data_IF_784405317538
#
_entry.id   IF_784405317538
#
_cell.length_a   1.000
_cell.length_b   1.000
_cell.length_c   1.000
_cell.angle_alpha   90.00
_cell.angle_beta   90.00
_cell.angle_gamma   90.00
#
_symmetry.space_group_name_H-M   'P 1'
#
loop_
_entity.id
_entity.type
_entity.pdbx_description
1 polymer ?
#
# COMPACT_ATOMS: atom_id res chain seq x y z
N UNK A 1 15.29 -26.48 -28.04
CA UNK A 1 13.59 -26.32 -26.60
C UNK A 1 13.69 -25.15 -26.98
N UNK A 2 12.55 -24.73 -27.19
CA UNK A 2 12.22 -22.98 -27.21
C UNK A 2 11.55 -22.87 -25.63
N UNK A 3 12.26 -22.07 -24.86
CA UNK A 3 11.68 -21.96 -23.30
C UNK A 3 10.66 -20.91 -23.43
N UNK A 4 9.65 -20.37 -24.42
CA UNK A 4 8.94 -19.41 -24.25
C UNK A 4 7.33 -20.45 -24.10
N UNK A 5 7.06 -21.49 -24.77
CA UNK A 5 5.91 -22.31 -24.58
C UNK A 5 6.08 -22.81 -23.14
N UNK A 6 7.01 -23.11 -22.68
CA UNK A 6 7.49 -23.90 -21.03
C UNK A 6 6.65 -22.51 -20.49
N UNK A 7 7.51 -21.23 -20.32
CA UNK A 7 7.18 -20.00 -19.58
C UNK A 7 5.55 -20.03 -19.49
N UNK A 8 4.72 -19.91 -20.60
CA UNK A 8 3.55 -19.51 -21.11
C UNK A 8 2.98 -20.63 -20.47
N UNK A 9 3.13 -21.76 -20.59
CA UNK A 9 2.38 -23.07 -19.64
C UNK A 9 2.75 -22.87 -18.33
N UNK A 10 3.71 -22.60 -17.74
CA UNK A 10 3.68 -22.52 -16.37
C UNK A 10 2.84 -20.91 -16.00
N UNK A 11 2.69 -20.05 -16.68
CA UNK A 11 1.63 -18.69 -16.40
C UNK A 11 0.51 -19.35 -16.47
N UNK A 12 0.24 -19.85 -17.03
CA UNK A 12 -1.36 -20.65 -17.53
C UNK A 12 -2.03 -21.37 -16.19
N UNK A 13 -0.88 -22.65 -16.13
CA UNK A 13 -1.14 -22.86 -14.74
C UNK A 13 -1.24 -22.28 -13.27
N UNK A 14 -0.56 -21.41 -13.21
CA UNK A 14 -0.47 -20.69 -11.86
C UNK A 14 -1.56 -19.69 -11.84
N UNK A 15 -2.39 -19.13 -13.09
CA UNK A 15 -3.69 -18.51 -13.01
C UNK A 15 -4.87 -19.26 -12.83
N UNK A 16 -4.70 -20.76 -13.12
CA UNK A 16 -5.39 -21.66 -12.48
C UNK A 16 -5.43 -22.05 -11.00
N UNK A 17 -4.37 -21.96 -10.55
CA UNK A 17 -3.81 -21.85 -9.15
C UNK A 17 -3.53 -23.15 -8.66
N UNK A 18 -2.76 -23.99 -9.96
CA UNK A 18 -1.83 -24.87 -9.64
C UNK A 18 -0.33 -24.41 -8.76
N UNK A 19 0.18 -25.73 -7.92
CA UNK A 19 1.11 -25.45 -7.14
C UNK A 19 2.58 -25.58 -7.88
N UNK A 20 3.47 -24.64 -7.82
CA UNK A 20 4.51 -24.92 -8.31
C UNK A 20 5.26 -26.19 -8.91
N UNK A 21 5.63 -27.29 -7.66
CA UNK A 21 5.76 -28.12 -7.26
C UNK A 21 5.28 -29.31 -8.42
N UNK A 22 3.46 -29.43 -8.71
CA UNK A 22 3.16 -30.12 -9.35
C UNK A 22 2.89 -29.14 -10.70
N UNK A 23 3.42 -28.73 -11.24
CA UNK A 23 3.71 -27.36 -12.40
C UNK A 23 5.70 -28.26 -12.76
N UNK A 24 6.26 -28.41 -11.87
CA UNK A 24 7.41 -28.64 -12.14
C UNK A 24 7.27 -30.31 -12.87
N UNK A 25 6.50 -31.20 -11.66
CA UNK A 25 6.73 -32.84 -11.95
C UNK A 25 6.07 -32.48 -13.83
N UNK A 26 5.28 -32.02 -14.04
CA UNK A 26 4.41 -32.01 -14.88
C UNK A 26 5.41 -31.61 -16.30
N UNK A 27 6.06 -31.04 -15.95
CA UNK A 27 6.51 -30.61 -17.03
C UNK A 27 8.25 -31.64 -17.44
N UNK A 28 8.57 -32.00 -16.42
CA UNK A 28 9.98 -33.08 -16.01
C UNK A 28 9.04 -34.18 -16.94
N UNK A 29 7.86 -34.46 -15.76
CA UNK A 29 6.86 -35.87 -16.89
C UNK A 29 6.98 -35.90 -18.50
N UNK A 30 6.43 -35.02 -19.09
CA UNK A 30 6.39 -34.36 -20.23
C UNK A 30 8.21 -34.29 -20.92
N UNK A 31 9.15 -35.33 -20.32
CA UNK A 31 10.16 -34.79 -21.01
C UNK A 31 11.43 -33.40 -21.28
N UNK A 32 10.37 -32.01 -20.98
CA UNK A 32 10.97 -30.99 -20.54
C UNK A 32 12.58 -31.37 -19.60
N UNK A 33 13.72 -30.80 -19.92
CA UNK A 33 15.07 -30.34 -19.66
C UNK A 33 15.03 -29.83 -18.14
N UNK A 34 15.06 -30.04 -17.16
CA UNK A 34 15.45 -29.72 -15.81
C UNK A 34 15.72 -28.53 -15.51
N UNK A 35 16.98 -27.93 -16.69
CA UNK A 35 17.22 -26.68 -16.30
C UNK A 35 16.44 -25.32 -17.28
N UNK A 36 15.76 -26.17 -18.36
CA UNK A 36 14.93 -25.49 -18.81
C UNK A 36 13.57 -24.99 -18.21
N UNK A 37 13.08 -26.17 -17.32
CA UNK A 37 12.12 -25.65 -16.77
C UNK A 37 12.60 -24.86 -15.26
N UNK A 38 13.50 -25.40 -15.12
CA UNK A 38 14.46 -23.99 -13.96
C UNK A 38 14.19 -22.54 -14.41
N UNK A 39 15.07 -22.45 -15.68
CA UNK A 39 14.94 -21.09 -16.33
C UNK A 39 13.69 -20.91 -16.24
N UNK A 40 12.22 -21.21 -17.37
CA UNK A 40 11.20 -20.72 -17.24
C UNK A 40 10.46 -20.31 -16.17
N UNK A 41 10.99 -21.27 -14.67
CA UNK A 41 10.03 -21.11 -13.45
C UNK A 41 10.40 -19.46 -12.93
N UNK A 42 11.87 -19.24 -13.89
CA UNK A 42 12.43 -17.92 -13.15
C UNK A 42 12.06 -16.99 -14.39
N UNK A 43 11.61 -16.98 -15.46
CA UNK A 43 10.84 -15.86 -15.95
C UNK A 43 9.48 -15.48 -15.56
N UNK A 44 9.14 -16.90 -15.55
CA UNK A 44 7.62 -16.44 -15.70
C UNK A 44 7.22 -16.25 -14.26
N UNK A 45 8.19 -15.96 -13.46
CA UNK A 45 8.13 -14.74 -11.63
C UNK A 45 6.68 -14.96 -11.44
N UNK A 46 7.18 -15.10 -10.03
CA UNK A 46 5.80 -15.60 -8.90
C UNK A 46 4.88 -13.67 -9.11
N UNK A 47 3.93 -13.81 -9.20
CA UNK A 47 2.77 -12.69 -9.05
C UNK A 47 3.27 -12.69 -7.47
N UNK A 48 3.79 -11.89 -6.91
CA UNK A 48 3.88 -11.32 -5.77
C UNK A 48 2.49 -11.22 -4.87
N UNK A 49 2.46 -12.40 -4.53
CA UNK A 49 0.44 -12.44 -3.69
C UNK A 49 1.42 -11.48 -1.93
N UNK A 50 0.82 -10.15 -2.03
CA UNK A 50 0.82 -9.42 -1.34
C UNK A 50 -0.48 -10.06 -0.26
N UNK A 51 -0.11 -10.86 0.28
CA UNK A 51 -0.53 -11.11 1.46
C UNK A 51 -1.27 -10.14 2.44
N UNK A 52 -2.30 -9.74 2.54
CA UNK A 52 -2.93 -8.51 3.31
C UNK A 52 -2.75 -8.85 4.93
N UNK A 53 -2.48 -10.15 4.95
CA UNK A 53 -1.91 -10.80 6.73
C UNK A 53 -0.68 -10.44 6.75
N UNK A 54 0.41 -10.45 6.06
CA UNK A 54 1.68 -11.04 6.59
C UNK A 54 2.03 -9.37 6.95
N UNK A 55 1.32 -8.83 7.68
CA UNK A 55 2.15 -7.39 8.28
C UNK A 55 2.88 -7.74 9.33
N UNK A 56 3.25 -8.94 9.65
CA UNK A 56 4.47 -9.27 10.77
C UNK A 56 5.45 -9.43 9.99
N UNK A 57 5.47 -9.16 8.83
CA UNK A 57 7.59 -8.99 8.37
C UNK A 57 8.13 -7.98 9.23
N UNK A 58 8.37 -7.88 10.13
CA UNK A 58 9.00 -6.93 10.75
C UNK A 58 10.43 -6.56 10.28
N UNK A 59 10.76 -4.87 9.77
CA UNK A 59 11.86 -4.45 9.86
C UNK A 59 13.21 -5.40 8.79
N UNK A 60 12.72 -5.13 7.76
CA UNK A 60 13.76 -4.25 6.82
C UNK A 60 13.28 -2.62 6.32
N UNK A 61 13.67 -2.28 7.64
CA UNK A 61 13.37 -0.45 7.10
C UNK A 61 14.82 -0.42 6.43
N UNK A 62 14.78 -0.66 5.30
CA UNK A 62 15.57 0.15 4.49
C UNK A 62 15.93 1.67 5.15
N UNK A 63 16.86 1.72 5.74
CA UNK A 63 16.84 3.46 6.14
C UNK A 63 17.55 4.34 4.71
N UNK A 64 16.40 4.92 4.11
CA UNK A 64 17.25 5.42 3.10
C UNK A 64 17.54 6.84 3.67
N UNK A 65 19.42 7.11 3.58
CA UNK A 65 20.15 8.46 4.07
C UNK A 65 19.71 9.12 2.89
N UNK A 66 19.20 10.09 2.67
CA UNK A 66 18.88 11.49 2.10
C UNK A 66 20.21 12.84 2.49
N UNK A 67 21.60 12.71 1.74
CA UNK A 67 22.14 13.62 1.99
C UNK A 67 21.81 15.11 1.28
N UNK A 68 21.42 16.13 2.12
CA UNK A 68 20.46 17.63 1.32
C UNK A 68 21.84 18.51 2.05
N UNK A 69 22.14 19.39 0.98
CA UNK A 69 22.68 20.96 1.28
C UNK A 69 22.06 21.51 2.38
N UNK A 70 22.75 22.39 2.90
CA UNK A 70 22.26 22.78 4.13
C UNK A 70 21.39 23.78 4.01
N UNK A 71 21.27 24.54 2.80
CA UNK A 71 20.33 25.38 2.77
C UNK A 71 18.75 24.98 2.39
N UNK A 72 19.01 23.97 1.96
CA UNK A 72 17.69 22.87 0.90
C UNK A 72 17.45 22.21 2.42
N UNK A 73 18.08 21.91 3.20
CA UNK A 73 17.31 20.83 4.41
C UNK A 73 16.86 22.40 5.40
N UNK A 74 17.14 23.65 5.54
CA UNK A 74 16.91 24.41 6.66
C UNK A 74 15.59 24.82 6.27
N UNK A 75 15.36 24.80 4.64
CA UNK A 75 14.03 25.03 3.45
C UNK A 75 12.92 24.06 4.05
N UNK A 76 13.47 23.06 3.84
CA UNK A 76 12.34 22.01 3.95
C UNK A 76 12.08 21.79 5.79
N UNK A 77 13.04 22.14 6.37
CA UNK A 77 12.67 22.16 7.72
C UNK A 77 11.45 23.11 8.32
N UNK A 78 11.67 24.54 7.50
CA UNK A 78 11.08 25.62 7.80
C UNK A 78 9.29 25.24 7.14
N UNK A 79 9.35 24.34 5.90
CA UNK A 79 8.02 24.06 5.23
C UNK A 79 7.46 22.97 6.24
N UNK A 80 8.02 22.05 6.39
CA UNK A 80 7.66 20.71 7.25
C UNK A 80 6.96 21.55 8.60
N UNK A 81 7.58 22.59 9.41
CA UNK A 81 6.88 23.06 10.08
C UNK A 81 5.16 23.97 10.12
N UNK A 82 5.92 24.73 9.24
CA UNK A 82 4.66 25.83 8.52
C UNK A 82 3.24 24.69 8.12
N UNK A 83 3.80 22.90 7.61
CA UNK A 83 2.54 22.33 7.28
C UNK A 83 2.33 21.38 8.21
N UNK A 84 2.49 21.71 9.35
CA UNK A 84 2.53 20.48 10.32
C UNK A 84 3.01 18.99 10.12
N UNK A 85 3.72 18.69 9.19
CA UNK A 85 4.28 17.13 8.80
C UNK A 85 5.55 17.29 9.33
N UNK A 86 6.22 15.85 9.34
CA UNK A 86 7.32 15.31 9.37
C UNK A 86 7.79 16.06 8.03
N UNK A 87 9.49 15.90 8.43
CA UNK A 87 10.24 16.64 7.61
C UNK A 87 10.53 15.29 6.37
N UNK A 88 10.52 14.06 6.80
CA UNK A 88 10.42 12.85 5.73
C UNK A 88 9.20 13.20 4.48
N UNK A 89 8.09 13.85 4.92
CA UNK A 89 7.09 13.44 4.42
C UNK A 89 7.41 15.17 3.63
N UNK A 90 7.69 16.31 4.07
CA UNK A 90 7.96 17.21 3.16
C UNK A 90 9.15 17.04 1.93
N UNK A 91 10.13 16.05 2.58
CA UNK A 91 10.65 15.66 1.07
C UNK A 91 10.53 14.89 0.41
N UNK A 92 9.55 13.89 0.72
CA UNK A 92 9.00 12.70 -0.22
C UNK A 92 7.47 13.77 -1.03
N UNK A 93 6.94 14.96 -0.79
CA UNK A 93 6.04 15.59 -1.31
C UNK A 93 6.94 16.80 -2.32
N UNK A 94 8.40 17.16 -2.12
CA UNK A 94 8.99 18.02 -2.75
C UNK A 94 9.28 17.09 -4.03
N UNK A 95 9.97 16.02 -3.46
CA UNK A 95 10.29 15.02 -4.74
C UNK A 95 9.76 14.40 -6.10
N UNK A 96 8.09 14.15 -5.25
CA UNK A 96 6.94 13.84 -6.11
C UNK A 96 6.44 15.13 -7.09
N UNK A 97 6.62 16.33 -6.62
CA UNK A 97 6.35 17.26 -7.31
C UNK A 97 7.34 17.55 -8.30
N UNK A 98 8.30 17.24 -8.41
CA UNK A 98 9.57 17.32 -9.30
C UNK A 98 9.18 16.25 -10.19
N UNK A 99 8.51 15.04 -10.03
CA UNK A 99 8.51 14.02 -11.64
C UNK A 99 7.37 14.62 -12.41
N UNK A 100 7.96 14.79 -13.50
CA UNK A 100 7.29 15.25 -14.43
C UNK A 100 5.60 14.38 -15.06
N UNK A 101 4.71 14.67 -15.05
CA UNK A 101 3.28 14.03 -15.14
C UNK A 101 3.69 12.76 -16.19
N UNK A 102 4.30 13.02 -16.94
CA UNK A 102 4.26 11.44 -18.01
C UNK A 102 4.66 10.62 -16.90
N UNK A 103 5.75 10.51 -16.58
CA UNK A 103 6.53 9.59 -15.52
C UNK A 103 5.36 9.21 -14.29
N UNK A 104 5.00 9.91 -13.80
CA UNK A 104 4.49 9.84 -12.73
C UNK A 104 3.37 9.27 -12.28
N UNK A 105 2.84 7.55 -11.77
CA UNK A 105 2.62 6.76 -11.70
C UNK A 105 1.10 7.05 -11.27
N UNK A 106 0.33 6.49 -12.04
CA UNK A 106 -1.28 6.31 -11.91
C UNK A 106 -2.07 6.66 -10.53
N UNK A 107 -1.45 5.76 -9.52
CA UNK A 107 -1.46 6.10 -8.18
C UNK A 107 -0.91 8.24 -7.28
N UNK A 108 -0.12 8.28 -7.94
CA UNK A 108 0.82 9.59 -7.53
C UNK A 108 0.17 10.45 -8.64
N UNK A 109 -0.81 10.91 -9.92
CA UNK A 109 -1.35 11.74 -10.30
C UNK A 109 -2.86 11.57 -9.68
N UNK A 110 -3.65 10.18 -8.87
CA UNK A 110 -4.63 10.48 -8.23
C UNK A 110 -4.78 11.27 -6.74
N UNK A 111 -3.10 10.71 -5.83
CA UNK A 111 -3.07 11.29 -4.98
C UNK A 111 -3.19 13.25 -5.17
N UNK A 112 -1.86 13.37 -6.27
CA UNK A 112 -1.82 15.15 -6.63
C UNK A 112 -3.63 15.63 -7.00
N UNK A 113 -4.30 14.93 -7.33
CA UNK A 113 -5.84 15.45 -7.39
C UNK A 113 -6.33 15.76 -6.56
N UNK A 114 -6.13 14.90 -5.46
CA UNK A 114 -7.31 14.81 -4.35
C UNK A 114 -6.42 15.66 -3.56
N UNK A 115 -5.15 16.27 -3.35
CA UNK A 115 -4.56 17.12 -2.68
C UNK A 115 -3.92 18.60 -3.41
N UNK A 116 -5.47 18.95 -4.15
CA UNK A 116 -5.76 20.42 -4.40
C UNK A 116 -6.05 21.16 -2.99
N UNK A 117 -5.89 22.17 -3.22
CA UNK A 117 -5.49 23.41 -1.92
C UNK A 117 -6.85 23.24 -1.95
N UNK A 118 -7.88 22.77 -0.81
CA UNK A 118 -9.19 23.23 -0.77
C UNK A 118 -9.00 24.46 -0.48
N UNK A 119 -10.43 25.34 -1.28
CA UNK A 119 -10.74 26.85 -0.95
C UNK A 119 -11.33 26.70 0.47
N UNK A 120 -11.11 28.12 0.75
CA UNK A 120 -11.61 28.22 2.39
C UNK A 120 -13.21 27.90 2.59
N UNK A 121 -14.21 27.73 1.33
CA UNK A 121 -15.38 27.25 1.51
C UNK A 121 -15.29 25.95 1.73
N UNK A 122 -14.79 25.64 0.77
CA UNK A 122 -14.33 23.54 0.50
C UNK A 122 -13.68 22.82 2.03
N UNK A 123 -13.24 23.71 2.69
CA UNK A 123 -12.64 23.61 4.03
C UNK A 123 -13.38 23.78 5.36
N UNK A 124 -14.39 25.13 5.09
CA UNK A 124 -15.46 25.09 5.80
C UNK A 124 -16.69 23.69 5.72
N UNK A 125 -16.86 23.28 5.35
CA UNK A 125 -17.90 22.74 4.57
C UNK A 125 -17.41 20.89 5.33
N UNK A 126 -15.73 20.76 5.07
CA UNK A 126 -15.35 19.79 5.34
C UNK A 126 -15.40 19.67 7.24
N UNK A 127 -15.09 20.47 7.88
CA UNK A 127 -14.88 20.72 9.23
C UNK A 127 -16.64 20.77 9.57
N UNK A 128 -17.19 21.19 9.14
CA UNK A 128 -19.00 21.07 9.35
C UNK A 128 -19.19 19.08 9.02
N UNK A 129 -19.15 18.61 7.91
CA UNK A 129 -18.65 17.25 8.09
C UNK A 129 -18.53 16.13 9.18
N UNK A 130 -17.36 16.68 9.07
CA UNK A 130 -16.19 16.15 9.95
C UNK A 130 -16.86 16.23 11.44
N UNK A 131 -17.56 17.36 11.50
CA UNK A 131 -18.32 17.22 13.00
C UNK A 131 -19.42 16.95 12.93
N UNK A 132 -19.93 16.66 12.07
CA UNK A 132 -21.56 16.39 12.26
C UNK A 132 -21.22 14.44 12.37
N UNK A 133 -19.97 14.33 11.48
CA UNK A 133 -19.56 12.43 12.04
C UNK A 133 -19.04 12.41 13.30
N UNK A 134 -18.06 13.03 13.91
CA UNK A 134 -17.73 12.84 15.00
C UNK A 134 -19.02 13.02 16.27
N UNK A 135 -19.68 13.93 16.34
CA UNK A 135 -21.49 13.95 16.97
C UNK A 135 -22.11 12.18 16.79
N UNK A 136 -22.06 12.18 15.36
CA UNK A 136 -22.79 10.16 15.05
C UNK A 136 -21.68 9.73 16.13
N UNK A 137 -21.05 9.74 16.07
CA UNK A 137 -19.84 8.08 16.54
C UNK A 137 -20.05 8.61 18.08
N UNK A 138 -20.16 9.71 18.54
CA UNK A 138 -20.19 9.79 20.27
C UNK A 138 -21.53 9.43 20.64
N UNK A 139 -22.31 9.06 20.21
CA UNK A 139 -23.84 8.80 20.30
C UNK A 139 -23.69 7.30 19.76
N UNK A 140 -23.50 7.24 19.05
CA UNK A 140 -23.28 5.26 18.91
C UNK A 140 -22.67 4.98 20.12
N UNK A 141 -21.34 5.64 20.23
CA UNK A 141 -20.32 4.81 21.31
C UNK A 141 -21.40 5.19 22.80
N UNK A 142 -21.97 6.03 23.00
CA UNK A 142 -22.87 6.21 24.32
C UNK A 142 -23.98 5.31 24.42
N UNK A 143 -24.63 4.66 23.08
CA UNK A 143 -25.97 3.70 22.80
C UNK A 143 -25.10 2.48 23.44
N UNK A 144 -24.04 1.98 22.95
CA UNK A 144 -23.45 0.74 23.07
C UNK A 144 -22.69 0.29 24.41
N UNK A 145 -22.42 1.93 25.33
CA UNK A 145 -21.98 1.71 26.34
C UNK A 145 -23.20 1.62 27.55
N UNK A 146 -24.08 1.90 27.17
CA UNK A 146 -25.18 1.91 27.87
C UNK A 146 -26.24 0.80 28.00
N UNK A 147 -25.99 -0.29 26.96
CA UNK A 147 -26.34 -1.79 26.47
C UNK A 147 -25.40 -2.17 27.18
N UNK A 148 -24.21 -2.33 27.05
CA UNK A 148 -23.24 -3.12 28.27
C UNK A 148 -23.40 -3.14 29.43
N UNK A 149 -23.25 -1.49 30.09
CA UNK A 149 -24.18 -1.33 31.46
C UNK A 149 -25.12 -2.37 31.91
N UNK A 150 -26.21 -2.31 30.91
CA UNK A 150 -27.56 -3.24 31.29
C UNK A 150 -27.33 -3.83 31.48
N UNK A 151 -26.57 -5.46 30.49
CA UNK A 151 -26.11 -6.22 30.30
C UNK A 151 -25.49 -6.92 31.47
N UNK A 152 -24.70 -6.01 31.98
CA UNK A 152 -23.61 -6.26 33.13
C UNK A 152 -24.75 -6.46 34.31
N UNK A 153 -25.22 -5.37 34.44
CA UNK A 153 -26.08 -5.67 35.92
C UNK A 153 -27.45 -6.56 35.89
N UNK A 154 -27.71 -7.10 34.47
CA UNK A 154 -28.65 -8.38 34.54
C UNK A 154 -28.23 -9.42 34.63
N UNK A 155 -26.42 -9.56 34.85
CA UNK A 155 -25.78 -11.03 34.80
C UNK A 155 -25.09 -10.81 36.46
N UNK A 156 -25.47 -9.51 37.30
CA UNK A 156 -25.46 -9.54 38.51
C UNK A 156 -26.25 -9.74 39.97
N UNK A 157 -27.35 -10.13 39.18
CA UNK A 157 -29.19 -10.45 39.55
C UNK A 157 -29.60 -11.71 39.70
#
# INVERSE_FOLDING_TARGET
MEIEPVVEFILKARKRGYRDDAIERSLLDKGYPENIVLSAKAIAGKPKRIDKRSRAVKETRTSIVIVLEDWLKDTLERMAKDDGISMYNEVKKTLIRGIPPEYASAKTKRQTKIRKRLTPEQNALRRITNEKTRRGVRKTRKKSSRQLKRVIRRNDD
#
